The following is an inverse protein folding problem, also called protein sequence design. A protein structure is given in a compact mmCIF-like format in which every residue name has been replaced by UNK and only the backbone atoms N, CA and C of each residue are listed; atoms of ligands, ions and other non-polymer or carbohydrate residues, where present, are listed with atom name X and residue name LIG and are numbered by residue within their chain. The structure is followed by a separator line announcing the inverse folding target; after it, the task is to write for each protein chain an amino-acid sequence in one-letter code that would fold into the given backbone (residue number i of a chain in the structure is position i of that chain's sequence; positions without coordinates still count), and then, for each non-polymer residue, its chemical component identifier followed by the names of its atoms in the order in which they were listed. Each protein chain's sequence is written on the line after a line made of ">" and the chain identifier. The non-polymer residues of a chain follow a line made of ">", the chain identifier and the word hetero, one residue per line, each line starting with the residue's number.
data_IF_454298522069
#
_entry.id   IF_454298522069
#
_cell.length_a   1.000
_cell.length_b   1.000
_cell.length_c   1.000
_cell.angle_alpha   90.00
_cell.angle_beta   90.00
_cell.angle_gamma   90.00
#
_symmetry.space_group_name_H-M   'P 1'
#
loop_
_entity.id
_entity.type
_entity.pdbx_description
1 polymer ?
#
# COMPACT_ATOMS: atom_id res chain seq x y z
N UNK A 1 -53.20 4.77 -19.05
CA UNK A 1 -51.74 4.67 -19.89
C UNK A 1 -50.78 4.71 -18.72
N UNK A 2 -50.03 3.10 -18.94
CA UNK A 2 -48.34 2.73 -18.09
C UNK A 2 -47.69 2.89 -18.64
N UNK A 3 -46.91 4.43 -18.00
CA UNK A 3 -45.77 4.54 -18.58
C UNK A 3 -44.41 3.25 -18.12
N UNK A 4 -44.14 2.92 -18.92
CA UNK A 4 -43.32 1.39 -18.59
C UNK A 4 -41.73 2.24 -18.47
N UNK A 5 -41.18 2.57 -17.87
CA UNK A 5 -39.78 3.04 -17.26
C UNK A 5 -39.29 1.79 -17.04
N UNK A 6 -38.33 1.71 -18.71
CA UNK A 6 -37.16 0.55 -18.86
C UNK A 6 -36.01 1.19 -17.77
N UNK A 7 -35.74 0.87 -16.44
CA UNK A 7 -34.56 1.29 -16.02
C UNK A 7 -33.42 0.14 -16.15
N UNK A 8 -32.39 0.66 -17.25
CA UNK A 8 -31.45 0.55 -17.74
C UNK A 8 -30.54 0.07 -16.74
N UNK A 9 -30.21 -1.18 -16.35
CA UNK A 9 -29.25 -1.68 -15.36
C UNK A 9 -27.63 -0.93 -16.00
N UNK A 10 -26.69 -0.30 -15.96
CA UNK A 10 -25.89 -0.75 -16.54
C UNK A 10 -24.73 -0.90 -16.07
N UNK A 11 -24.45 -2.46 -15.71
CA UNK A 11 -23.42 -3.16 -15.17
C UNK A 11 -22.55 -2.29 -15.74
N UNK A 12 -21.57 -1.52 -14.61
CA UNK A 12 -20.32 -1.13 -14.46
C UNK A 12 -19.63 -1.97 -14.15
N UNK A 13 -18.30 -2.87 -15.25
CA UNK A 13 -17.87 -3.81 -15.31
C UNK A 13 -16.39 -2.34 -14.26
N UNK A 14 -16.14 -3.52 -12.64
CA UNK A 14 -15.34 -2.55 -12.42
C UNK A 14 -14.12 -3.62 -13.02
N UNK A 15 -13.14 -2.23 -13.76
CA UNK A 15 -11.81 -2.99 -14.76
C UNK A 15 -10.48 -2.79 -13.50
N UNK A 16 -10.30 -4.62 -13.29
CA UNK A 16 -8.85 -4.98 -12.43
C UNK A 16 -7.41 -4.32 -13.50
N UNK A 17 -6.98 -3.17 -12.69
CA UNK A 17 -5.08 -3.15 -12.71
C UNK A 17 -4.47 -3.63 -11.80
N UNK A 18 -3.91 -5.04 -12.70
CA UNK A 18 -2.31 -5.38 -11.53
C UNK A 18 -1.51 -4.33 -11.09
N UNK A 19 -1.16 -4.39 -10.13
CA UNK A 19 0.15 -3.21 -9.73
C UNK A 19 0.98 -3.99 -9.34
N UNK A 20 1.31 -5.47 -8.46
CA UNK A 20 1.90 -6.18 -8.59
C UNK A 20 1.16 -7.65 -8.46
N UNK A 21 2.04 -8.81 -8.90
CA UNK A 21 1.43 -9.86 -8.20
C UNK A 21 3.08 -10.92 -8.40
N UNK A 22 2.99 -11.33 -6.99
CA UNK A 22 4.44 -11.91 -6.05
C UNK A 22 4.51 -13.48 -6.47
N UNK A 23 3.04 -14.15 -7.13
CA UNK A 23 3.42 -15.27 -7.80
C UNK A 23 4.07 -15.58 -9.27
N UNK A 24 4.06 -14.47 -9.88
CA UNK A 24 5.06 -14.53 -11.42
C UNK A 24 7.08 -14.03 -10.82
N UNK A 25 7.12 -14.05 -9.97
CA UNK A 25 8.76 -14.38 -9.56
C UNK A 25 9.48 -13.10 -10.04
N UNK A 26 9.41 -12.71 -10.93
CA UNK A 26 10.04 -11.80 -11.89
C UNK A 26 10.50 -10.29 -11.62
N UNK A 27 9.88 -9.64 -10.46
CA UNK A 27 10.19 -8.44 -10.14
C UNK A 27 10.20 -8.06 -8.52
N UNK A 28 10.96 -8.85 -8.00
CA UNK A 28 10.95 -8.26 -6.30
C UNK A 28 12.19 -7.51 -5.98
N UNK A 29 12.90 -7.81 -7.39
CA UNK A 29 14.27 -6.27 -7.57
C UNK A 29 14.13 -4.91 -7.56
N UNK A 30 12.26 -4.93 -7.70
CA UNK A 30 12.32 -3.36 -7.69
C UNK A 30 11.67 -2.53 -6.32
N UNK A 31 11.57 -3.89 -5.90
CA UNK A 31 10.87 -3.34 -4.51
C UNK A 31 12.64 -2.97 -3.70
N UNK A 32 12.34 -1.72 -3.04
CA UNK A 32 13.56 -1.20 -2.21
C UNK A 32 13.26 -0.77 -0.60
N UNK A 33 13.70 -0.92 0.80
CA UNK A 33 13.77 -0.99 1.64
C UNK A 33 14.10 0.61 2.17
N UNK A 34 13.31 0.77 3.14
CA UNK A 34 13.79 2.02 3.47
C UNK A 34 13.29 2.20 5.09
N UNK A 35 14.53 2.00 5.88
CA UNK A 35 14.59 1.59 7.51
C UNK A 35 14.86 3.68 7.86
N UNK A 36 14.45 3.76 9.49
CA UNK A 36 15.20 4.39 9.98
C UNK A 36 16.38 4.65 10.44
N UNK A 37 16.76 4.49 9.46
CA UNK A 37 19.00 4.62 9.98
C UNK A 37 19.26 6.17 10.20
N UNK A 38 18.54 6.63 8.93
CA UNK A 38 19.24 8.29 8.74
C UNK A 38 19.63 9.12 9.80
N UNK A 39 18.93 8.54 11.46
CA UNK A 39 19.57 9.36 12.57
C UNK A 39 20.13 7.90 13.39
N UNK A 40 20.59 7.44 13.38
CA UNK A 40 21.32 5.73 13.93
C UNK A 40 19.91 4.85 14.66
N UNK A 41 18.50 4.95 13.64
CA UNK A 41 17.57 4.14 14.22
C UNK A 41 17.83 2.88 13.73
N UNK A 42 17.55 1.81 14.65
CA UNK A 42 17.90 0.27 14.48
C UNK A 42 17.05 -0.18 14.02
N UNK A 43 15.70 -0.07 13.06
CA UNK A 43 14.91 -0.72 12.59
C UNK A 43 15.69 -1.70 11.40
N UNK A 44 15.10 -2.69 10.92
CA UNK A 44 15.66 -3.86 10.21
C UNK A 44 14.91 -4.41 9.50
N UNK A 45 14.60 -4.54 7.93
CA UNK A 45 13.77 -5.13 6.98
C UNK A 45 14.13 -5.75 5.62
N UNK A 46 12.95 -6.57 5.46
CA UNK A 46 13.80 -7.22 3.91
C UNK A 46 12.20 -7.43 3.13
N UNK A 47 12.47 -7.41 1.75
CA UNK A 47 11.40 -7.86 0.51
C UNK A 47 11.41 -9.20 -0.18
N UNK A 48 11.32 -10.48 -0.15
CA UNK A 48 10.98 -11.13 -0.37
C UNK A 48 10.37 -12.17 -1.32
N UNK A 49 10.32 -13.14 -2.04
CA UNK A 49 9.36 -13.73 -2.38
C UNK A 49 9.77 -15.39 -1.64
N UNK A 50 8.69 -16.17 -1.07
CA UNK A 50 8.97 -17.40 -0.58
C UNK A 50 8.54 -18.28 -1.51
N UNK A 51 8.79 -19.75 -1.04
CA UNK A 51 8.30 -20.93 -1.98
C UNK A 51 6.94 -21.16 -2.05
N UNK A 52 5.84 -20.19 -1.49
CA UNK A 52 4.76 -20.00 -2.01
C UNK A 52 4.25 -19.28 -3.26
N UNK A 53 5.47 -18.65 -3.41
CA UNK A 53 4.70 -17.24 -4.51
C UNK A 53 4.27 -16.18 -3.80
N UNK A 54 4.22 -15.80 -2.18
CA UNK A 54 3.89 -14.74 -1.90
C UNK A 54 4.95 -13.92 -1.61
N UNK A 55 5.27 -12.11 -1.39
CA UNK A 55 5.99 -11.52 -1.18
C UNK A 55 5.76 -11.48 0.33
N UNK A 56 6.76 -11.30 1.15
CA UNK A 56 7.17 -11.57 2.78
C UNK A 56 8.15 -10.19 3.07
N UNK A 57 7.36 -8.98 3.49
CA UNK A 57 7.63 -7.60 4.27
C UNK A 57 8.17 -8.35 5.45
N UNK A 58 9.36 -8.54 6.26
CA UNK A 58 9.13 -8.24 7.50
C UNK A 58 11.11 -8.28 7.81
N UNK A 59 11.00 -8.07 9.67
CA UNK A 59 12.05 -7.48 10.53
C UNK A 59 11.50 -6.84 11.65
N UNK A 60 12.25 -6.20 11.95
CA UNK A 60 12.09 -5.51 13.25
C UNK A 60 11.77 -4.34 13.31
N UNK A 61 11.20 -3.71 14.12
CA UNK A 61 10.99 -1.96 14.31
C UNK A 61 12.30 -2.00 15.57
N UNK A 62 12.46 -1.07 15.58
CA UNK A 62 12.78 -0.46 17.04
C UNK A 62 12.86 1.06 17.00
N UNK A 63 11.93 1.53 18.11
CA UNK A 63 12.31 3.20 18.96
C UNK A 63 13.37 3.88 19.71
N UNK A 64 14.59 2.56 19.38
CA UNK A 64 15.71 3.64 19.71
C UNK A 64 16.63 4.38 19.03
N UNK A 65 17.16 5.58 19.38
CA UNK A 65 18.07 6.26 18.60
C UNK A 65 17.01 7.25 17.89
N UNK A 66 15.19 7.31 18.19
CA UNK A 66 14.53 7.92 17.30
C UNK A 66 14.02 8.06 16.09
N UNK A 67 14.77 6.24 16.21
CA UNK A 67 13.69 5.34 14.96
C UNK A 67 12.11 4.94 15.67
N UNK A 68 11.54 4.17 14.76
CA UNK A 68 10.57 3.26 14.95
C UNK A 68 9.87 3.42 13.63
N UNK A 69 10.73 2.97 12.67
CA UNK A 69 9.67 2.57 11.16
C UNK A 69 10.73 1.38 10.68
N UNK A 70 10.16 0.60 9.54
CA UNK A 70 10.36 0.02 8.33
C UNK A 70 9.48 0.36 6.93
N UNK A 71 9.86 0.32 5.87
CA UNK A 71 8.90 0.37 4.58
C UNK A 71 9.93 -0.53 3.51
N UNK A 72 8.91 -0.95 2.50
CA UNK A 72 8.93 -1.09 1.38
C UNK A 72 8.62 -0.57 0.68
N UNK A 73 8.48 -0.29 -0.68
CA UNK A 73 8.61 0.81 -2.11
C UNK A 73 8.72 0.10 -3.05
N UNK A 74 7.93 0.77 -4.01
CA UNK A 74 7.74 0.40 -5.38
C UNK A 74 7.94 1.24 -6.50
N UNK A 75 8.40 1.85 -6.80
CA UNK A 75 8.38 2.82 -8.16
C UNK A 75 7.57 1.79 -9.12
N UNK A 76 6.03 2.73 -9.61
CA UNK A 76 4.89 2.46 -10.69
C UNK A 76 4.98 3.05 -11.83
N UNK A 77 4.27 2.93 -12.77
CA UNK A 77 3.99 4.16 -13.78
C UNK A 77 2.50 3.22 -14.12
N UNK A 78 1.06 4.28 -13.19
CA UNK A 78 0.16 3.66 -13.46
C UNK A 78 -0.94 4.94 -13.90
N UNK A 79 -1.68 4.44 -14.61
CA UNK A 79 -2.67 5.59 -15.05
C UNK A 79 -4.23 4.42 -14.74
N UNK A 80 -4.73 5.37 -14.03
CA UNK A 80 -6.20 5.24 -13.44
C UNK A 80 -7.23 5.37 -14.46
N UNK A 81 -8.17 4.44 -14.26
CA UNK A 81 -9.03 4.30 -15.21
C UNK A 81 -10.21 4.94 -14.66
N UNK A 82 -11.34 5.32 -15.07
CA UNK A 82 -12.48 6.46 -14.21
C UNK A 82 -12.80 5.62 -13.33
N UNK A 83 -12.97 4.56 -13.63
CA UNK A 83 -13.56 3.60 -12.70
C UNK A 83 -13.29 3.18 -11.30
N UNK A 84 -11.91 3.24 -11.66
CA UNK A 84 -10.95 2.56 -10.41
C UNK A 84 -11.42 3.54 -9.20
N UNK A 85 -11.68 3.25 -8.46
CA UNK A 85 -12.14 3.46 -6.57
C UNK A 85 -11.22 3.03 -5.65
N UNK A 86 -10.69 2.07 -5.45
CA UNK A 86 -9.95 1.54 -4.58
C UNK A 86 -8.76 0.60 -5.08
N UNK A 87 -7.37 1.11 -3.96
CA UNK A 87 -6.68 -0.42 -4.40
C UNK A 87 -6.51 -1.19 -3.40
N UNK A 88 -6.61 -2.55 -3.52
CA UNK A 88 -6.95 -3.86 -2.80
C UNK A 88 -5.83 -4.74 -2.64
N UNK A 89 -5.27 -4.71 -1.42
CA UNK A 89 -4.10 -5.96 -1.06
C UNK A 89 -4.87 -7.14 -0.72
N UNK A 90 -4.34 -7.97 -1.19
CA UNK A 90 -4.64 -9.57 -1.41
C UNK A 90 -3.68 -10.30 -0.30
N UNK A 91 -3.23 -10.46 1.40
CA UNK A 91 -2.73 -10.38 1.98
C UNK A 91 -3.07 -11.50 3.48
N UNK A 92 -1.70 -11.85 4.02
CA UNK A 92 -1.70 -12.64 5.45
C UNK A 92 -1.10 -12.16 6.03
N UNK A 93 -1.38 -11.52 7.11
CA UNK A 93 -1.25 -10.49 8.30
C UNK A 93 -0.46 -10.90 9.18
N UNK A 94 -0.26 -9.93 10.32
CA UNK A 94 0.89 -10.74 11.63
C UNK A 94 -0.20 -9.94 13.17
N UNK A 95 -1.85 -9.43 13.15
CA UNK A 95 -2.37 -8.89 13.31
C UNK A 95 -1.94 -7.54 13.85
N UNK A 96 -1.19 -7.03 13.20
CA UNK A 96 -0.69 -5.44 13.04
C UNK A 96 -1.10 -4.28 12.38
N UNK A 97 -1.35 -2.95 12.69
CA UNK A 97 -1.65 -1.63 12.00
C UNK A 97 0.14 -1.61 11.23
N UNK A 98 -0.67 -1.41 9.37
CA UNK A 98 0.34 -0.69 8.49
C UNK A 98 0.18 0.48 8.08
N UNK A 99 0.80 1.04 7.58
CA UNK A 99 0.25 2.27 5.87
C UNK A 99 0.55 1.82 4.60
N UNK A 100 -0.63 2.19 3.66
CA UNK A 100 -0.13 2.04 2.76
C UNK A 100 -0.09 3.22 1.97
N UNK A 101 0.88 3.27 1.28
CA UNK A 101 1.21 5.50 0.57
C UNK A 101 1.24 5.55 -0.95
N UNK A 102 1.41 6.06 -1.04
CA UNK A 102 0.60 6.58 -2.73
C UNK A 102 1.84 8.18 -2.79
N UNK A 103 2.71 7.93 -4.24
CA UNK A 103 2.67 9.07 -4.69
C UNK A 103 1.86 9.35 -6.20
N UNK A 104 1.45 10.54 -6.49
CA UNK A 104 1.40 10.79 -7.79
C UNK A 104 2.11 11.08 -8.85
N UNK A 105 2.96 11.43 -8.35
CA UNK A 105 4.54 12.29 -9.20
C UNK A 105 6.09 11.39 -8.93
N UNK A 106 6.65 11.44 -9.46
CA UNK A 106 8.15 11.07 -8.87
C UNK A 106 8.90 11.86 -8.05
N UNK A 107 8.68 13.14 -8.16
CA UNK A 107 9.79 13.92 -7.42
C UNK A 107 8.42 14.60 -5.91
N UNK A 108 7.63 13.73 -5.85
CA UNK A 108 6.86 14.24 -5.06
C UNK A 108 7.24 14.19 -3.43
N UNK A 109 7.49 15.16 -2.99
CA UNK A 109 7.81 15.04 -1.26
C UNK A 109 7.61 13.97 -0.46
N UNK A 110 6.22 14.42 -0.54
CA UNK A 110 4.89 13.73 0.43
C UNK A 110 4.68 12.65 -0.16
N UNK A 111 3.32 12.09 1.12
CA UNK A 111 2.79 10.93 0.49
C UNK A 111 1.57 11.05 0.77
N UNK A 112 0.39 10.50 -0.10
CA UNK A 112 -0.38 10.30 0.04
C UNK A 112 -0.70 9.31 1.05
N UNK A 113 -1.05 8.83 2.12
CA UNK A 113 -1.46 7.73 3.37
C UNK A 113 -2.81 7.53 3.49
N UNK A 114 -2.53 6.06 3.92
CA UNK A 114 -4.13 5.12 4.51
C UNK A 114 -3.54 3.86 5.13
N UNK A 115 -3.87 4.11 6.62
CA UNK A 115 -3.74 2.90 7.28
C UNK A 115 -4.77 1.57 7.00
N UNK A 116 -4.15 1.01 7.96
CA UNK A 116 -5.36 -0.32 7.44
C UNK A 116 -4.71 -1.48 9.06
N UNK A 117 -5.53 -1.99 9.69
CA UNK A 117 -5.64 -3.33 10.52
C UNK A 117 -5.56 -4.84 9.33
N UNK A 118 -4.56 -5.62 10.10
CA UNK A 118 -4.27 -6.97 9.35
C UNK A 118 -4.89 -7.68 10.36
N UNK A 119 -5.12 -8.90 9.80
CA UNK A 119 -5.58 -10.25 10.82
C UNK A 119 -4.14 -11.35 10.88
N UNK A 120 -4.33 -12.66 11.28
CA UNK A 120 -3.64 -13.45 10.78
C UNK A 120 -4.19 -14.28 9.77
N UNK A 121 -5.22 -14.19 9.25
CA UNK A 121 -5.83 -14.78 8.72
C UNK A 121 -5.76 -14.70 7.10
N UNK A 122 -5.64 -15.12 5.72
CA UNK A 122 -5.72 -14.48 4.56
C UNK A 122 -7.06 -13.80 4.09
N UNK A 123 -6.49 -13.20 3.61
CA UNK A 123 -8.04 -11.50 3.56
C UNK A 123 -7.62 -10.59 2.34
N UNK A 124 -8.54 -9.85 1.59
CA UNK A 124 -8.69 -8.80 1.41
C UNK A 124 -8.79 -7.08 1.90
N UNK A 125 -8.19 -6.73 1.93
CA UNK A 125 -7.79 -5.23 2.43
C UNK A 125 -8.61 -4.73 1.39
N UNK A 126 -9.51 -3.26 1.23
CA UNK A 126 -9.81 -2.48 0.75
C UNK A 126 -9.69 -1.34 0.81
N UNK A 127 -8.72 -0.22 0.09
CA UNK A 127 -8.23 1.08 0.76
C UNK A 127 -8.79 1.61 -0.40
N UNK A 128 -9.70 3.10 -0.19
CA UNK A 128 -10.42 3.65 -1.18
C UNK A 128 -9.67 4.65 -1.62
N UNK A 129 -9.34 5.47 -2.81
CA UNK A 129 -8.10 6.21 -3.08
C UNK A 129 -8.51 7.61 -2.25
N UNK A 130 -9.49 7.78 -3.05
CA UNK A 130 -10.20 9.11 -2.08
C UNK A 130 -10.07 9.30 -0.64
N UNK A 131 -9.64 8.46 0.43
CA UNK A 131 -9.26 8.68 1.59
C UNK A 131 -7.43 8.37 2.08
N UNK A 132 -7.34 8.27 0.90
CA UNK A 132 -5.62 8.69 1.51
C UNK A 132 -5.07 10.01 1.60
N UNK A 133 -4.68 10.55 2.99
CA UNK A 133 -4.61 11.95 2.94
C UNK A 133 -3.04 12.30 3.10
N UNK A 134 -2.44 13.33 2.37
CA UNK A 134 -1.09 14.13 2.47
C UNK A 134 -0.57 13.75 3.57
N UNK A 135 0.47 13.71 3.36
CA UNK A 135 1.88 13.64 4.91
C UNK A 135 3.15 13.72 4.67
N UNK A 136 3.95 14.79 5.04
CA UNK A 136 5.38 14.70 5.05
C UNK A 136 5.97 14.25 6.53
N UNK A 137 6.83 13.36 6.43
CA UNK A 137 7.70 12.92 7.65
C UNK A 137 6.84 13.04 8.80
N UNK A 138 5.44 12.47 8.32
CA UNK A 138 4.80 12.10 9.99
C UNK A 138 3.84 13.08 10.12
N UNK A 139 3.80 14.18 9.28
CA UNK A 139 3.24 15.50 9.60
C UNK A 139 1.93 15.72 8.59
N UNK A 140 0.48 15.61 9.11
CA UNK A 140 -0.50 15.79 8.38
C UNK A 140 -0.17 16.87 7.36
N UNK A 141 -0.46 17.17 6.16
CA UNK A 141 -0.39 18.03 5.31
C UNK A 141 -2.18 18.24 5.35
N UNK A 142 -2.27 20.27 5.11
CA UNK A 142 -3.12 20.46 4.50
C UNK A 142 -3.97 20.78 3.41
N UNK A 143 -3.94 19.57 2.59
CA UNK A 143 -4.12 20.00 1.58
C UNK A 143 -5.42 18.64 0.38
N UNK A 144 -6.17 18.63 0.07
CA UNK A 144 -6.83 17.76 -0.56
C UNK A 144 -6.23 16.26 -0.54
N UNK A 145 -7.17 15.09 -0.13
CA UNK A 145 -6.91 13.59 -0.29
C UNK A 145 -6.61 13.63 -1.93
N UNK A 146 -5.96 12.24 -1.83
CA UNK A 146 -5.47 12.03 -3.15
C UNK A 146 -6.77 11.78 -3.86
N UNK A 147 -6.68 12.76 -5.51
CA UNK A 147 -7.26 12.23 -6.71
C UNK A 147 -6.96 12.78 -7.98
N UNK A 148 -5.27 12.55 -7.82
CA UNK A 148 -4.92 12.50 -9.26
C UNK A 148 -5.26 11.11 -9.99
N UNK A 149 -5.32 10.97 -10.90
CA UNK A 149 -5.10 10.16 -11.92
C UNK A 149 -3.63 9.43 -12.45
N UNK A 150 -2.63 9.30 -11.84
CA UNK A 150 -1.79 8.70 -12.14
C UNK A 150 -1.10 8.24 -10.36
N UNK A 151 -0.66 7.20 -10.61
CA UNK A 151 0.34 6.80 -9.37
C UNK A 151 1.71 6.33 -10.04
N UNK A 152 2.45 6.79 -9.47
CA UNK A 152 4.31 6.72 -9.46
C UNK A 152 5.36 6.04 -8.92
N UNK A 153 4.66 5.70 -7.36
CA UNK A 153 4.98 5.09 -6.46
C UNK A 153 4.02 4.74 -5.93
N UNK A 154 4.54 3.10 -4.76
CA UNK A 154 3.42 2.34 -3.83
C UNK A 154 4.70 2.10 -2.56
N UNK A 155 4.48 2.30 -1.80
CA UNK A 155 4.65 1.78 0.05
C UNK A 155 3.87 1.40 1.08
N UNK A 156 4.43 0.12 1.48
CA UNK A 156 3.71 -0.31 3.06
C UNK A 156 4.89 -0.06 3.81
N UNK A 157 4.67 0.34 4.42
CA UNK A 157 5.10 0.94 5.90
C UNK A 157 4.57 0.73 7.23
N UNK A 158 5.46 0.06 8.32
CA UNK A 158 5.19 -0.24 9.77
C UNK A 158 6.25 0.93 10.34
N UNK A 159 5.23 1.25 11.37
CA UNK A 159 5.55 2.50 12.30
C UNK A 159 4.79 2.82 13.16
N UNK A 160 4.83 2.15 14.52
CA UNK A 160 3.53 1.97 15.34
C UNK A 160 4.29 2.29 16.45
N UNK A 161 5.03 2.96 17.16
CA UNK A 161 6.29 3.38 18.11
C UNK A 161 6.78 2.19 19.65
N UNK A 162 7.11 0.95 18.56
CA UNK A 162 7.05 -0.11 19.48
C UNK A 162 8.27 -0.98 18.79
N UNK A 163 8.96 -0.90 19.72
CA UNK A 163 9.54 -2.55 19.52
C UNK A 163 9.25 -3.83 19.53
N UNK A 164 9.40 -4.45 17.81
CA UNK A 164 8.50 -5.48 17.54
C UNK A 164 8.85 -6.06 16.32
N UNK A 165 8.85 -7.34 16.21
CA UNK A 165 9.17 -7.85 15.09
C UNK A 165 7.96 -7.92 14.00
N UNK A 166 8.07 -8.21 12.76
CA UNK A 166 6.80 -7.76 11.98
C UNK A 166 6.86 -8.82 10.94
N UNK A 167 5.82 -9.40 10.06
CA UNK A 167 5.91 -10.01 9.00
C UNK A 167 4.23 -10.07 8.03
N UNK A 168 4.41 -9.44 7.43
CA UNK A 168 3.37 -9.37 6.46
C UNK A 168 3.32 -10.16 4.95
N UNK A 169 2.67 -10.81 4.55
CA UNK A 169 2.83 -11.87 3.44
C UNK A 169 1.76 -11.57 2.45
N UNK A 170 2.04 -11.03 1.47
CA UNK A 170 1.25 -10.41 0.32
C UNK A 170 1.43 -11.14 -1.00
N UNK A 171 0.32 -11.40 -1.47
CA UNK A 171 -0.47 -12.57 -2.72
C UNK A 171 -0.10 -11.61 -4.06
N UNK A 172 -1.02 -10.12 -4.10
CA UNK A 172 -1.01 -9.17 -5.06
C UNK A 172 -1.55 -8.09 -4.24
N UNK A 173 -1.29 -7.14 -5.00
CA UNK A 173 -2.22 -5.60 -5.30
C UNK A 173 -2.10 -5.48 -6.63
N UNK A 174 -3.75 -5.16 -6.46
CA UNK A 174 -4.72 -4.49 -7.29
C UNK A 174 -5.23 -2.91 -7.22
N UNK A 175 -5.71 -2.59 -8.30
CA UNK A 175 -6.54 -1.32 -8.57
C UNK A 175 -8.04 -1.47 -8.97
N UNK A 176 -9.20 -1.22 -8.41
CA UNK A 176 -10.57 -1.50 -8.71
C UNK A 176 -11.80 -0.18 -8.91
#
# INVERSE_FOLDING_TARGET
>A
MKVLINVLLIAFCITEIMVFDFSKKENINNWSITNDNVMGGLSSSKMVINDQGEGVFSGSVSTDNNGGFAMTRLPVDITLLENTAKLVIKLKGDGKKYQFRIKSEKEQRFWYIQSFQTSTETEKIALPLNAFYASFRGNKLDIENFSAKEIKEIAILIGNKKNEEFKLKINNITLQ
#
